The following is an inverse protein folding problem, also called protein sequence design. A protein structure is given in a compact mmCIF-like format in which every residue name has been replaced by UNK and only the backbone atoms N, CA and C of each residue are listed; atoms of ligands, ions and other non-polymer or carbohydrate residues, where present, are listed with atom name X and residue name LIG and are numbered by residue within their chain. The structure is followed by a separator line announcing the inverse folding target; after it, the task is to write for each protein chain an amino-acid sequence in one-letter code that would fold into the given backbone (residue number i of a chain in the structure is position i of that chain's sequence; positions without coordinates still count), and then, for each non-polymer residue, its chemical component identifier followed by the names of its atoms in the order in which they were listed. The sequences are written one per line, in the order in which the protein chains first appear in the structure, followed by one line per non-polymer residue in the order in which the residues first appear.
data_IF_129293569489
#
_entry.id   IF_129293569489
#
_cell.length_a   1.000
_cell.length_b   1.000
_cell.length_c   1.000
_cell.angle_alpha   90.00
_cell.angle_beta   90.00
_cell.angle_gamma   90.00
#
_symmetry.space_group_name_H-M   'P 1'
#
loop_
_entity.id
_entity.type
_entity.pdbx_description
1 polymer ?
#
# COMPACT_ATOMS: atom_id res chain seq x y z
N UNK A 1 13.97 6.64 -2.74
CA UNK A 1 15.08 5.53 -3.64
C UNK A 1 14.34 4.11 -4.10
N UNK A 2 14.01 3.26 -2.61
CA UNK A 2 13.28 1.85 -2.26
C UNK A 2 12.25 1.61 -2.70
N UNK A 3 11.35 2.23 -2.68
CA UNK A 3 9.69 2.21 -2.99
C UNK A 3 9.79 2.21 -4.66
N UNK A 4 10.23 3.10 -4.95
CA UNK A 4 10.43 3.80 -6.75
C UNK A 4 10.86 2.29 -7.80
N UNK A 5 11.97 1.70 -7.03
CA UNK A 5 12.42 0.74 -7.51
C UNK A 5 12.36 -0.81 -7.33
N UNK A 6 11.55 -0.92 -6.33
CA UNK A 6 10.37 -2.13 -6.24
C UNK A 6 9.06 -1.69 -7.07
N UNK A 7 8.57 -0.91 -7.12
CA UNK A 7 7.67 -0.42 -7.97
C UNK A 7 7.81 -1.09 -9.58
N UNK A 8 9.01 -0.23 -10.22
CA UNK A 8 9.58 -0.78 -11.27
C UNK A 8 9.79 -2.33 -11.40
N UNK A 9 10.58 -2.86 -10.93
CA UNK A 9 10.88 -4.16 -10.64
C UNK A 9 9.57 -5.21 -10.42
N UNK A 10 8.74 -4.76 -9.62
CA UNK A 10 7.24 -5.50 -9.91
C UNK A 10 6.18 -4.74 -11.16
N UNK A 11 6.53 -4.07 -12.19
CA UNK A 11 5.82 -3.80 -12.95
C UNK A 11 6.67 -4.69 -14.33
N UNK A 12 7.63 -4.83 -14.05
CA UNK A 12 8.86 -5.40 -14.98
C UNK A 12 8.12 -7.47 -14.33
N UNK A 13 8.12 -7.44 -13.89
CA UNK A 13 8.08 -8.80 -13.56
C UNK A 13 6.27 -9.17 -13.62
N UNK A 14 5.27 -8.27 -14.15
CA UNK A 14 4.18 -8.41 -14.52
C UNK A 14 3.19 -8.39 -13.22
N UNK A 15 3.47 -8.11 -12.01
CA UNK A 15 2.62 -7.73 -11.39
C UNK A 15 1.84 -7.08 -11.51
N UNK A 16 0.48 -6.99 -11.28
CA UNK A 16 -0.84 -6.08 -11.67
C UNK A 16 -1.01 -5.03 -10.68
N UNK A 17 -0.74 -5.24 -9.04
CA UNK A 17 -1.62 -4.45 -8.14
C UNK A 17 -0.50 -4.45 -6.79
N UNK A 18 0.17 -3.61 -6.42
CA UNK A 18 0.48 -3.34 -5.14
C UNK A 18 -0.13 -3.16 -3.96
N UNK A 19 -0.15 -3.96 -2.40
CA UNK A 19 -0.70 -3.27 -1.17
C UNK A 19 0.06 -3.03 -0.68
N UNK A 20 0.03 -2.12 0.26
CA UNK A 20 0.68 -1.37 1.46
C UNK A 20 -0.33 -1.38 2.75
N UNK A 21 0.24 -2.42 3.83
CA UNK A 21 -0.14 -2.43 5.07
C UNK A 21 0.54 -1.37 5.80
N UNK A 22 0.12 -0.31 6.18
CA UNK A 22 0.63 0.58 7.00
C UNK A 22 -0.17 0.54 8.46
N UNK A 23 0.44 -0.08 9.09
CA UNK A 23 0.29 0.17 10.90
C UNK A 23 -0.49 0.78 11.53
N UNK A 24 -1.08 1.78 12.29
CA UNK A 24 -1.59 3.20 12.70
C UNK A 24 -1.95 3.93 11.88
N UNK A 25 -3.33 4.18 12.07
CA UNK A 25 -3.26 5.88 10.60
C UNK A 25 -2.83 6.54 10.96
N UNK A 26 -2.50 7.11 12.04
CA UNK A 26 -1.21 8.63 12.34
C UNK A 26 -0.13 7.93 11.91
N UNK A 27 0.06 6.85 11.21
CA UNK A 27 2.00 7.37 11.10
C UNK A 27 1.35 8.07 9.24
N UNK A 28 1.48 9.53 9.37
CA UNK A 28 1.26 10.36 8.09
C UNK A 28 2.46 10.36 7.28
N UNK A 29 4.06 9.93 7.81
CA UNK A 29 4.80 10.05 7.07
C UNK A 29 4.60 8.83 6.32
N UNK A 30 4.67 7.96 6.32
CA UNK A 30 4.31 6.60 5.64
C UNK A 30 3.00 6.51 4.58
N UNK A 31 1.73 6.84 4.68
CA UNK A 31 1.13 7.25 4.15
C UNK A 31 1.19 8.43 3.19
N UNK A 32 1.84 8.94 3.48
CA UNK A 32 2.20 10.17 2.15
C UNK A 32 3.12 9.77 0.88
N UNK A 33 4.09 9.03 1.81
CA UNK A 33 5.05 8.73 1.03
C UNK A 33 4.39 7.49 0.17
N UNK A 34 3.75 6.59 0.58
CA UNK A 34 2.75 6.15 -0.79
C UNK A 34 1.79 6.61 -1.51
N UNK A 35 0.95 7.61 -0.91
CA UNK A 35 -0.02 8.49 -1.66
C UNK A 35 0.67 9.42 -2.57
N UNK A 36 2.15 10.08 -2.63
CA UNK A 36 3.32 10.68 -3.34
C UNK A 36 3.44 9.45 -4.52
N UNK A 37 3.73 8.10 -4.46
CA UNK A 37 3.86 6.83 -5.20
C UNK A 37 2.67 6.55 -6.03
N UNK A 38 1.20 7.14 -6.05
CA UNK A 38 -0.24 6.80 -6.52
C UNK A 38 -0.58 5.51 -6.03
N UNK A 39 -0.56 5.50 -4.56
CA UNK A 39 -1.03 4.42 -3.90
C UNK A 39 -2.29 5.28 -3.51
N UNK A 40 -3.54 4.70 -3.64
CA UNK A 40 -5.17 4.97 -3.11
C UNK A 40 -5.16 4.47 -1.83
N UNK A 41 -5.59 5.31 -0.85
CA UNK A 41 -6.34 3.92 0.65
C UNK A 41 -7.58 3.32 -0.20
N UNK A 42 -7.45 2.10 0.49
CA UNK A 42 -8.74 1.25 0.19
C UNK A 42 -9.36 0.40 1.27
N UNK A 43 -8.46 0.51 2.51
CA UNK A 43 -9.16 0.50 3.53
C UNK A 43 -8.63 0.70 5.21
N UNK A 44 -9.41 0.80 6.03
CA UNK A 44 -9.04 0.67 7.44
C UNK A 44 -9.24 -0.10 8.22
N UNK A 45 -8.42 -1.09 9.02
CA UNK A 45 -8.70 -2.44 10.02
C UNK A 45 -8.89 -1.13 11.00
N UNK A 46 -9.84 -1.35 11.97
CA UNK A 46 -9.64 -0.65 13.24
C UNK A 46 -9.71 -1.89 14.19
N UNK A 47 -8.75 -1.43 15.48
CA UNK A 47 -8.39 -2.26 16.40
C UNK A 47 -7.71 -3.54 16.33
N UNK A 48 -7.07 -3.66 15.48
CA UNK A 48 -6.70 -5.07 14.90
C UNK A 48 -5.64 -5.80 15.15
N UNK A 49 -4.83 -4.65 16.07
CA UNK A 49 -3.26 -4.95 16.69
C UNK A 49 -3.51 -4.03 17.95
N UNK A 50 -1.86 -4.47 18.99
CA UNK A 50 -2.24 -3.99 20.34
C UNK A 50 -0.58 -4.02 20.37
N UNK A 51 -0.13 -2.83 20.38
CA UNK A 51 1.17 -2.82 20.79
C UNK A 51 1.17 -1.41 21.81
N UNK A 52 2.84 -1.26 22.99
CA UNK A 52 2.88 -0.06 23.55
C UNK A 52 1.67 0.13 23.96
N UNK A 53 0.64 -0.56 25.31
CA UNK A 53 -0.22 -0.45 25.17
C UNK A 53 -1.34 -0.25 25.04
N UNK A 54 -1.58 -0.01 23.76
CA UNK A 54 -2.78 0.65 22.95
C UNK A 54 -2.96 -0.36 22.02
N UNK A 55 -4.04 0.10 21.64
CA UNK A 55 -5.21 -0.60 20.05
C UNK A 55 -4.71 -0.08 19.20
N UNK A 56 -4.03 -0.32 17.75
CA UNK A 56 -3.51 0.38 16.57
C UNK A 56 -4.69 0.10 15.50
N UNK A 57 -5.32 0.76 14.79
CA UNK A 57 -5.69 0.16 13.33
C UNK A 57 -4.88 -0.04 12.65
N UNK A 58 -4.65 -0.32 11.37
CA UNK A 58 -4.19 -0.65 10.03
C UNK A 58 -4.57 -0.01 8.50
N UNK A 59 -4.10 0.72 7.85
CA UNK A 59 -4.03 1.64 6.97
C UNK A 59 -4.20 0.57 5.89
N UNK A 60 -4.94 -0.15 4.45
CA UNK A 60 -4.69 -0.71 3.64
C UNK A 60 -4.22 0.46 2.32
N UNK A 61 -3.55 0.36 1.61
CA UNK A 61 -3.24 1.17 0.75
C UNK A 61 -3.01 0.50 -0.51
N UNK A 62 -3.83 0.86 -1.77
CA UNK A 62 -3.69 0.08 -3.26
C UNK A 62 -2.61 0.50 -4.23
N UNK A 63 -1.95 0.60 -5.22
CA UNK A 63 -1.88 0.89 -6.56
C UNK A 63 -1.61 0.05 -7.68
N UNK A 64 -2.69 0.09 -8.69
CA UNK A 64 -2.24 -0.30 -9.65
C UNK A 64 -0.98 -0.42 -10.67
N UNK A 65 -0.42 -1.76 -10.95
CA UNK A 65 0.74 -1.73 -12.19
C UNK A 65 0.59 -2.42 -13.20
N UNK A 66 1.23 -1.24 -14.42
CA UNK A 66 1.04 -1.56 -15.71
C UNK A 66 -0.51 -1.26 -16.15
N UNK A 67 -1.35 -2.40 -16.54
CA UNK A 67 -2.90 -2.22 -17.01
C UNK A 67 -3.29 -2.56 -15.91
N UNK A 68 -3.06 -2.89 -14.41
CA UNK A 68 -3.83 -3.25 -13.20
C UNK A 68 -5.46 -4.00 -13.24
N UNK A 69 -5.91 -3.87 -13.41
CA UNK A 69 -7.35 -4.26 -13.27
C UNK A 69 -8.10 -4.41 -14.69
N UNK A 70 -7.52 -3.06 -15.57
CA UNK A 70 -8.25 -2.71 -17.09
C UNK A 70 -7.95 -4.02 -17.86
N UNK A 71 -7.57 -5.06 -17.76
CA UNK A 71 -7.21 -5.93 -18.71
C UNK A 71 -7.44 -7.49 -17.54
N UNK A 72 -7.94 -8.45 -18.27
CA UNK A 72 -7.86 -10.17 -17.46
C UNK A 72 -6.27 -10.14 -17.20
N UNK A 73 -6.00 -11.57 -16.46
CA UNK A 73 -4.99 -11.87 -16.07
C UNK A 73 -4.64 -12.99 -17.62
N UNK A 74 -3.28 -12.94 -17.89
CA UNK A 74 -2.93 -14.09 -18.69
C UNK A 74 -2.19 -15.06 -18.22
#
# INVERSE_FOLDING_TARGET
ALLRELILRCERLGYRQLVAVIGDSANAASINLHASFGFLRVATLRSIGFKFGRWVDSVVMQRPLGPGDSTPPS
#
